data_IF_568977804212
#
_entry.id   IF_568977804212
#
_cell.length_a   1.000
_cell.length_b   1.000
_cell.length_c   1.000
_cell.angle_alpha   90.00
_cell.angle_beta   90.00
_cell.angle_gamma   90.00
#
_symmetry.space_group_name_H-M   'P 1'
#
loop_
_entity.id
_entity.type
_entity.pdbx_description
1 polymer ?
#
# COMPACT_ATOMS: atom_id res chain seq x y z
N UNK A 1 1.28 18.26 -11.35
CA UNK A 1 0.78 18.77 -10.73
C UNK A 1 -0.25 17.38 -10.26
N UNK A 2 -0.54 16.74 -11.11
CA UNK A 2 -1.78 15.79 -10.48
C UNK A 2 -0.79 14.80 -9.67
N UNK A 3 0.46 14.51 -9.74
CA UNK A 3 1.22 13.20 -9.09
C UNK A 3 0.66 13.75 -6.93
N UNK A 4 1.13 14.87 -6.71
CA UNK A 4 0.56 15.18 -5.72
C UNK A 4 -0.50 14.71 -4.80
N UNK A 5 -1.76 15.12 -5.58
CA UNK A 5 -2.85 14.62 -5.10
C UNK A 5 -3.27 12.93 -5.34
N UNK A 6 -2.31 12.29 -6.40
CA UNK A 6 -2.43 10.87 -7.24
C UNK A 6 -1.96 10.21 -5.59
N UNK A 7 -0.63 10.64 -4.68
CA UNK A 7 0.21 10.27 -3.94
C UNK A 7 -0.50 10.36 -2.69
N UNK A 8 -1.14 12.04 -2.48
CA UNK A 8 -2.08 11.62 -1.17
C UNK A 8 -3.43 11.23 -1.12
N UNK A 9 -3.96 11.06 -2.11
CA UNK A 9 -5.55 10.34 -2.31
C UNK A 9 -4.38 8.62 -1.71
N UNK A 10 -3.94 8.09 -2.26
CA UNK A 10 -3.18 6.99 -2.24
C UNK A 10 -3.27 6.61 -1.03
N UNK A 11 -1.91 7.42 -0.64
CA UNK A 11 -1.38 7.12 0.96
C UNK A 11 -2.88 6.75 2.05
N UNK A 12 -3.71 8.41 1.79
CA UNK A 12 -5.32 7.96 2.75
C UNK A 12 -5.70 6.65 2.41
N UNK A 13 -5.91 6.34 0.96
CA UNK A 13 -6.47 4.91 1.09
C UNK A 13 -5.94 3.88 1.38
N UNK A 14 -4.78 3.68 1.46
CA UNK A 14 -3.44 3.10 1.78
C UNK A 14 -3.42 2.87 3.28
N UNK A 15 -3.76 3.74 4.34
CA UNK A 15 -4.35 4.16 5.68
C UNK A 15 -5.54 4.03 6.48
N UNK A 16 -6.35 3.67 5.35
CA UNK A 16 -7.46 3.14 5.42
C UNK A 16 -8.05 1.78 5.54
N UNK A 17 -7.18 1.32 4.61
CA UNK A 17 -7.19 -0.19 4.34
C UNK A 17 -6.53 -0.89 5.59
N UNK A 18 -4.98 -0.29 5.76
CA UNK A 18 -4.81 -0.64 7.35
C UNK A 18 -5.49 -0.48 8.16
N UNK A 19 -6.22 0.27 8.82
CA UNK A 19 -7.59 0.56 9.43
C UNK A 19 -8.41 -0.44 9.30
N UNK A 20 -9.02 -0.92 8.63
CA UNK A 20 -9.81 -1.68 8.43
C UNK A 20 -9.38 -2.85 8.41
N UNK A 21 -8.39 -3.62 7.90
CA UNK A 21 -7.67 -4.63 8.33
C UNK A 21 -7.61 -5.10 9.67
N UNK A 22 -7.05 -3.74 10.56
CA UNK A 22 -7.21 -4.28 12.37
C UNK A 22 -8.13 -4.06 12.50
N UNK A 23 -9.20 -3.82 12.19
CA UNK A 23 -10.43 -4.12 12.86
C UNK A 23 -11.88 -5.86 12.71
N UNK A 24 -10.79 -5.90 11.60
CA UNK A 24 -11.41 -7.49 11.24
C UNK A 24 -10.40 -8.59 12.14
N UNK A 25 -11.33 -9.13 12.93
CA UNK A 25 -10.76 -10.41 13.62
C UNK A 25 -9.93 -11.69 13.05
N UNK A 26 -10.34 -11.68 11.85
CA UNK A 26 -10.19 -13.10 10.74
C UNK A 26 -8.47 -12.42 10.00
N UNK A 27 -8.39 -11.02 10.09
CA UNK A 27 -6.94 -10.24 9.36
C UNK A 27 -6.10 -10.50 10.64
N UNK A 28 -4.81 -11.07 10.36
CA UNK A 28 -4.06 -11.46 11.88
C UNK A 28 -2.86 -10.03 11.08
N UNK A 29 -3.30 -9.07 11.72
CA UNK A 29 -2.46 -8.17 12.17
C UNK A 29 -2.10 -7.15 13.38
N UNK A 30 -1.30 -6.62 13.67
CA UNK A 30 -1.55 -5.61 15.08
C UNK A 30 -0.88 -4.35 14.36
N UNK A 31 -2.10 -3.17 14.61
CA UNK A 31 -1.22 -1.93 14.35
C UNK A 31 -1.48 -0.48 15.38
N UNK A 32 -0.46 -0.34 15.77
CA UNK A 32 0.01 0.46 16.96
C UNK A 32 1.27 -0.59 17.34
N UNK A 33 1.94 0.34 18.22
CA UNK A 33 2.89 -0.10 18.86
C UNK A 33 3.08 0.63 20.31
N UNK A 34 4.53 0.75 21.22
CA UNK A 34 4.88 1.78 22.21
C UNK A 34 4.57 2.94 21.87
N UNK A 35 4.72 3.10 20.30
CA UNK A 35 5.17 4.86 20.01
C UNK A 35 4.32 5.24 19.39
N UNK A 36 3.36 4.12 18.77
CA UNK A 36 2.13 4.72 17.80
C UNK A 36 1.14 4.18 18.39
N UNK A 37 -0.16 4.96 18.74
CA UNK A 37 -1.63 4.30 18.48
C UNK A 37 -2.18 3.72 17.31
N UNK A 38 -2.91 2.97 17.14
CA UNK A 38 -3.64 2.26 16.05
C UNK A 38 -3.68 3.22 14.70
N UNK A 39 -4.16 4.70 14.85
CA UNK A 39 -5.00 5.78 13.71
C UNK A 39 -3.28 6.15 13.25
N UNK A 40 -2.46 6.31 14.33
CA UNK A 40 -0.91 7.00 13.99
C UNK A 40 -0.58 6.23 13.51
N UNK A 41 -0.75 4.49 13.60
CA UNK A 41 -0.01 3.84 12.72
C UNK A 41 -0.30 3.39 11.49
N UNK A 42 -1.39 3.29 11.30
CA UNK A 42 -2.19 3.45 9.97
C UNK A 42 -1.61 4.54 9.55
N UNK A 43 -1.80 5.87 9.41
CA UNK A 43 -1.40 6.87 8.58
C UNK A 43 0.33 7.15 8.37
N UNK A 44 1.05 6.44 9.29
CA UNK A 44 2.32 6.16 9.10
C UNK A 44 3.05 4.99 7.81
N UNK A 45 2.37 4.19 8.25
CA UNK A 45 2.18 2.75 7.63
C UNK A 45 1.80 3.10 6.28
N UNK A 46 0.42 3.98 5.72
CA UNK A 46 0.24 4.01 4.76
C UNK A 46 0.95 4.96 4.00
N UNK A 47 1.72 5.74 4.76
CA UNK A 47 2.53 6.59 3.97
C UNK A 47 3.49 5.91 3.60
N UNK A 48 4.94 4.82 4.25
CA UNK A 48 5.22 4.14 3.91
C UNK A 48 5.30 2.75 2.86
N UNK A 49 3.94 2.73 2.83
CA UNK A 49 3.34 1.73 2.07
C UNK A 49 3.59 2.46 0.11
N UNK A 50 2.70 3.82 0.48
CA UNK A 50 2.69 4.92 -0.78
C UNK A 50 4.21 5.13 -1.38
N UNK A 51 5.07 5.26 -0.56
CA UNK A 51 6.25 5.67 -0.86
C UNK A 51 7.03 4.36 -1.38
N UNK A 52 7.13 3.51 -0.98
CA UNK A 52 7.46 2.23 -1.66
C UNK A 52 7.20 2.27 -3.13
N UNK A 53 5.55 2.16 -3.62
CA UNK A 53 5.22 2.10 -4.34
C UNK A 53 5.56 2.86 -5.01
N UNK A 54 5.64 4.19 -4.84
CA UNK A 54 6.43 5.05 -5.69
C UNK A 54 8.04 5.33 -6.26
N UNK A 55 8.75 4.56 -5.44
CA UNK A 55 10.28 4.19 -5.65
C UNK A 55 9.89 3.09 -6.35
N UNK A 56 9.22 2.43 -6.79
CA UNK A 56 8.96 1.43 -7.63
C UNK A 56 8.08 2.00 -9.46
N UNK A 57 7.17 2.86 -9.04
CA UNK A 57 7.00 3.48 -9.99
C UNK A 57 7.89 4.29 -10.94
N UNK A 58 8.82 5.14 -9.94
CA UNK A 58 10.16 5.99 -10.58
C UNK A 58 10.99 5.14 -10.87
N UNK A 59 11.30 3.44 -10.60
CA UNK A 59 12.47 2.94 -11.15
C UNK A 59 11.82 2.60 -12.82
N UNK A 60 10.49 1.91 -12.87
CA UNK A 60 9.86 1.65 -13.93
C UNK A 60 9.83 2.52 -15.19
N UNK A 61 9.68 3.29 -14.47
CA UNK A 61 9.31 4.89 -15.38
C UNK A 61 10.97 5.10 -16.18
N UNK A 62 12.32 4.67 -15.05
CA UNK A 62 13.49 5.21 -14.94
C UNK A 62 13.70 4.13 -16.31
N UNK A 63 13.41 2.82 -16.30
CA UNK A 63 13.64 2.13 -16.76
C UNK A 63 12.88 1.51 -18.19
N UNK A 64 12.63 2.47 -18.63
CA UNK A 64 11.18 2.38 -20.26
C UNK A 64 10.51 1.34 -20.06
N UNK A 65 9.94 0.67 -18.49
CA UNK A 65 9.09 -0.87 -18.79
C UNK A 65 7.73 -0.19 -18.97
N UNK A 66 7.33 -0.52 -20.16
CA UNK A 66 5.84 -0.66 -20.68
C UNK A 66 4.91 -1.66 -20.61
N UNK A 67 3.61 -1.09 -19.82
CA UNK A 67 2.72 -1.77 -19.02
C UNK A 67 1.51 -2.00 -19.91
N UNK A 68 1.43 -1.97 -21.41
CA UNK A 68 0.45 -2.26 -22.07
C UNK A 68 -0.58 -3.08 -22.51
N UNK A 69 -0.07 -4.40 -21.68
CA UNK A 69 -1.16 -5.35 -21.46
C UNK A 69 -1.50 -5.02 -19.77
N UNK A 70 -2.81 -4.55 -19.58
CA UNK A 70 -3.67 -4.30 -18.33
C UNK A 70 -3.29 -5.18 -17.32
N UNK A 71 -3.51 -6.81 -17.72
CA UNK A 71 -3.50 -8.05 -16.66
C UNK A 71 -1.54 -8.10 -16.38
N UNK A 72 -1.06 -7.70 -17.02
CA UNK A 72 0.50 -7.85 -16.70
C UNK A 72 0.77 -6.47 -15.71
N UNK A 73 0.18 -5.34 -16.25
CA UNK A 73 0.50 -4.26 -15.58
C UNK A 73 -0.08 -4.35 -13.51
N UNK A 74 -1.80 -5.05 -13.47
CA UNK A 74 -2.15 -5.30 -13.02
C UNK A 74 -1.39 -6.67 -11.72
N UNK A 75 -0.74 -7.72 -12.76
CA UNK A 75 -0.18 -8.55 -11.76
C UNK A 75 1.23 -8.27 -11.16
N UNK A 76 2.02 -7.31 -11.65
CA UNK A 76 2.90 -6.32 -11.09
C UNK A 76 2.65 -4.95 -10.06
N UNK A 77 1.70 -4.49 -10.43
CA UNK A 77 1.20 -3.51 -8.85
C UNK A 77 0.55 -4.68 -7.71
N UNK A 78 0.22 -5.78 -8.32
CA UNK A 78 -0.08 -6.38 -7.05
C UNK A 78 1.33 -6.95 -6.00
N UNK A 79 2.53 -7.78 -7.24
CA UNK A 79 3.71 -7.89 -6.40
C UNK A 79 4.24 -6.73 -6.03
N UNK A 80 4.13 -5.54 -6.23
CA UNK A 80 4.52 -4.31 -5.44
C UNK A 80 3.80 -3.97 -4.75
N UNK A 81 2.34 -4.23 -4.54
CA UNK A 81 1.86 -3.26 -3.47
C UNK A 81 2.00 -4.79 -2.07
N UNK A 82 1.97 -5.63 -2.55
CA UNK A 82 2.32 -7.38 -1.54
C UNK A 82 3.94 -7.22 -1.05
N UNK A 83 4.76 -6.42 -1.84
CA UNK A 83 6.07 -6.29 -1.47
C UNK A 83 6.08 -5.31 0.03
N UNK A 84 5.73 -4.34 -0.82
CA UNK A 84 5.53 -3.36 -0.05
C UNK A 84 4.99 -3.35 1.73
N UNK A 85 3.46 -4.24 1.56
CA UNK A 85 3.09 -4.75 3.28
C UNK A 85 3.90 -5.55 3.45
N UNK A 86 4.57 -6.41 2.94
CA UNK A 86 5.50 -7.43 3.56
C UNK A 86 6.46 -6.22 4.07
N UNK A 87 7.54 -5.78 3.50
CA UNK A 87 8.77 -4.44 3.69
C UNK A 87 7.85 -4.24 5.02
N UNK A 88 6.98 -3.37 5.39
CA UNK A 88 6.21 -2.23 6.17
C UNK A 88 6.49 -3.45 7.25
N UNK A 89 5.60 -4.61 7.11
CA UNK A 89 5.58 -5.33 8.08
C UNK A 89 6.79 -6.31 9.05
N UNK A 90 7.18 -6.00 8.05
CA UNK A 90 8.83 -6.67 8.93
C UNK A 90 9.66 -5.55 10.13
N UNK A 91 9.30 -4.35 9.42
CA UNK A 91 9.74 -3.01 10.08
C UNK A 91 8.74 -2.79 11.13
N UNK A 92 7.69 -3.49 11.22
CA UNK A 92 6.59 -3.17 12.65
C UNK A 92 7.14 -1.94 14.09
N UNK A 93 8.36 -2.13 14.12
CA UNK A 93 9.16 -1.34 15.42
C UNK A 93 9.11 0.03 15.09
N UNK A 94 9.36 0.55 13.54
CA UNK A 94 9.26 1.58 12.81
C UNK A 94 8.33 1.92 12.43
N UNK A 95 7.56 1.18 12.00
CA UNK A 95 6.55 1.85 10.92
C UNK A 95 5.12 1.94 11.60
N UNK A 96 4.83 0.89 12.89
CA UNK A 96 3.80 0.65 13.66
C UNK A 96 2.58 -0.50 12.86
N UNK A 97 2.70 -1.73 12.04
CA UNK A 97 1.95 -2.24 11.41
C UNK A 97 2.98 -3.69 10.95
N UNK A 98 1.73 -4.54 12.12
CA UNK A 98 2.86 -6.14 11.76
C UNK A 98 1.98 -6.63 11.00
N UNK A 99 2.11 -7.86 9.95
CA UNK A 99 1.13 -9.30 9.83
C UNK A 99 2.15 -10.50 11.11
N UNK A 100 0.76 -10.83 11.29
CA UNK A 100 1.11 -11.83 12.30
C UNK A 100 0.78 -12.61 11.52
N UNK A 101 0.47 -13.05 10.46
CA UNK A 101 0.64 -14.21 9.55
C UNK A 101 0.84 -13.39 8.35
N UNK A 102 1.97 -13.69 7.12
CA UNK A 102 2.65 -13.18 6.41
C UNK A 102 2.11 -13.58 5.07
N UNK A 103 0.98 -14.44 5.09
CA UNK A 103 0.18 -14.82 3.60
C UNK A 103 -0.97 -13.55 3.59
N UNK A 104 -1.25 -12.83 4.66
CA UNK A 104 -2.00 -11.38 4.27
C UNK A 104 -1.42 -10.50 3.60
N UNK A 105 0.06 -10.70 3.59
CA UNK A 105 0.60 -9.81 2.93
C UNK A 105 -0.24 -9.67 1.07
N UNK A 106 -0.02 -11.17 0.87
CA UNK A 106 -1.09 -10.92 -0.61
C UNK A 106 -2.51 -10.45 -0.58
N UNK A 107 -2.82 -11.04 0.28
CA UNK A 107 -4.64 -10.27 0.51
C UNK A 107 -4.63 -8.93 0.12
N UNK A 108 -3.95 -8.07 1.42
CA UNK A 108 -3.93 -6.97 2.05
C UNK A 108 -3.32 -6.13 0.28
N UNK A 109 -1.74 -6.72 -0.23
CA UNK A 109 -1.66 -5.90 -1.70
C UNK A 109 -2.56 -6.32 -2.25
N UNK A 110 -3.09 -7.43 -2.69
CA UNK A 110 -4.41 -7.28 -3.44
C UNK A 110 -5.64 -6.29 -3.45
N UNK A 111 -6.22 -5.92 -2.24
CA UNK A 111 -6.96 -4.90 -2.24
C UNK A 111 -5.93 -3.81 -2.22
N UNK A 112 -5.53 -3.11 -2.21
CA UNK A 112 -4.31 -1.95 -2.08
C UNK A 112 -3.83 -1.92 -3.39
N UNK A 113 -3.97 -3.11 -4.74
CA UNK A 113 -3.45 -2.94 -6.02
C UNK A 113 -5.20 -2.48 -6.66
N UNK A 114 -6.20 -2.89 -6.03
CA UNK A 114 -7.53 -2.44 -6.77
C UNK A 114 -8.17 -1.42 -6.44
N UNK A 115 -7.50 -1.20 -5.21
CA UNK A 115 -7.85 0.23 -4.48
C UNK A 115 -7.02 1.74 -5.19
N UNK A 116 -5.64 1.19 -5.30
CA UNK A 116 -4.72 2.06 -6.54
C UNK A 116 -5.60 2.08 -7.76
N UNK A 117 -6.19 1.25 -8.30
CA UNK A 117 -6.67 1.47 -9.78
C UNK A 117 -7.78 2.25 -9.99
N UNK A 118 -8.29 2.13 -8.68
CA UNK A 118 -9.39 2.80 -8.28
C UNK A 118 -9.34 4.51 -8.16
N UNK A 119 -8.25 4.62 -7.45
CA UNK A 119 -7.76 6.18 -7.30
C UNK A 119 -7.12 6.63 -8.88
N UNK A 120 -6.41 5.92 -9.02
CA UNK A 120 -5.57 6.30 -10.62
C UNK A 120 -7.00 6.69 -11.62
N UNK A 121 -7.87 5.93 -11.95
CA UNK A 121 -8.87 6.15 -12.44
C UNK A 121 -9.57 7.46 -12.52
N UNK A 122 -10.30 7.69 -10.83
CA UNK A 122 -10.68 8.83 -10.36
C UNK A 122 -10.12 9.75 -10.75
N UNK A 123 -8.86 10.32 -10.04
CA UNK A 123 -7.52 11.10 -10.62
C UNK A 123 -7.19 11.77 -11.29
N UNK A 124 -6.42 10.45 -12.45
CA UNK A 124 -6.07 10.47 -13.78
C UNK A 124 -7.37 10.95 -14.81
N UNK A 125 -8.40 10.21 -15.14
CA UNK A 125 -9.37 10.23 -15.75
C UNK A 125 -10.25 11.11 -15.61
N UNK A 126 -10.16 12.00 -15.04
CA UNK A 126 -10.68 13.52 -14.73
C UNK A 126 -9.97 14.23 -15.88
#
# INVERSE_FOLDING_TARGET
MYNHWLYLTYWLVSAAVLLLASIMPEVKVALGNWRFNSIEASIYSGFWLTFLYWVWWDFAMHRGMNYDNKIISFLVYLVVNSAAVWIVSVFHYIFGFQLLDYSWALAIGFVLTIAQSVVWRIIVQR
#
